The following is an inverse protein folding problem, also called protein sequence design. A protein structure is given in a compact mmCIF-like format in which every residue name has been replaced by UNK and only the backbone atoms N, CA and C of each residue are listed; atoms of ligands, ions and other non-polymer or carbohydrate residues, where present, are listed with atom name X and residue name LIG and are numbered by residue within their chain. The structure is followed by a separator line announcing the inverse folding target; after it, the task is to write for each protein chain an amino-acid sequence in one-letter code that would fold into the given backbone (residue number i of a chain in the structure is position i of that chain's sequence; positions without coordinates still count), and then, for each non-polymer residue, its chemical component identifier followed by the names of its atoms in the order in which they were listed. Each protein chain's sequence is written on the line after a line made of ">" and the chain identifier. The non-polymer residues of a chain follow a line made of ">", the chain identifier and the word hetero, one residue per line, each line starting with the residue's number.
data_IF_922160779523
#
_entry.id   IF_922160779523
#
_cell.length_a   1.000
_cell.length_b   1.000
_cell.length_c   1.000
_cell.angle_alpha   90.00
_cell.angle_beta   90.00
_cell.angle_gamma   90.00
#
_symmetry.space_group_name_H-M   'P 1'
#
loop_
_entity.id
_entity.type
_entity.pdbx_description
1 polymer ?
#
# COMPACT_ATOMS: atom_id res chain seq x y z
N UNK A 1 8.28 -4.99 -7.49
CA UNK A 1 8.78 -4.44 -6.37
C UNK A 1 9.92 -4.63 -5.81
N UNK A 2 10.57 -3.54 -5.43
CA UNK A 2 11.85 -3.43 -5.04
C UNK A 2 11.81 -2.63 -3.48
N UNK A 3 11.49 -2.98 -2.46
CA UNK A 3 11.38 -2.75 -1.07
C UNK A 3 12.80 -1.80 -1.07
N UNK A 4 14.11 -2.54 -1.37
CA UNK A 4 15.51 -2.14 -0.68
C UNK A 4 15.69 -1.05 -1.60
N UNK A 5 15.03 -0.49 -2.62
CA UNK A 5 15.29 -0.02 -3.44
C UNK A 5 14.50 1.75 -2.98
N UNK A 6 13.72 1.28 -1.92
CA UNK A 6 12.52 2.33 -1.25
C UNK A 6 11.24 2.18 -2.52
N UNK A 7 11.44 1.75 -3.19
CA UNK A 7 9.96 1.65 -4.65
C UNK A 7 8.78 0.53 -4.33
N UNK A 8 8.13 0.89 -4.61
CA UNK A 8 7.12 -0.11 -5.19
C UNK A 8 6.09 0.20 -6.78
N UNK A 9 5.37 -0.85 -7.34
CA UNK A 9 4.54 -0.91 -8.50
C UNK A 9 3.15 -0.52 -8.19
N UNK A 10 2.52 0.04 -8.77
CA UNK A 10 0.78 0.14 -8.57
C UNK A 10 0.47 -0.76 -9.87
N UNK A 11 -0.75 -0.53 -9.68
CA UNK A 11 -1.47 -1.54 -11.24
C UNK A 11 -2.89 -1.03 -11.21
N UNK A 12 -3.19 -0.32 -12.33
CA UNK A 12 -4.43 0.48 -13.14
C UNK A 12 -4.28 1.84 -12.68
N UNK A 13 -5.12 2.42 -13.37
CA UNK A 13 -5.40 3.94 -13.39
C UNK A 13 -6.06 4.31 -11.75
N UNK A 14 -6.95 3.57 -11.77
CA UNK A 14 -7.89 3.49 -10.21
C UNK A 14 -6.62 3.93 -9.19
N UNK A 15 -5.75 2.99 -9.01
CA UNK A 15 -5.01 2.37 -7.82
C UNK A 15 -3.77 3.17 -7.81
N UNK A 16 -3.28 3.84 -9.18
CA UNK A 16 -2.20 5.19 -9.03
C UNK A 16 -3.09 6.12 -8.56
N UNK A 17 -3.74 6.34 -9.65
CA UNK A 17 -5.09 8.37 -8.63
C UNK A 17 -4.75 7.99 -7.24
N UNK A 18 -5.18 7.04 -6.90
CA UNK A 18 -5.39 7.03 -5.21
C UNK A 18 -3.70 6.91 -4.48
N UNK A 19 -2.91 6.63 -4.81
CA UNK A 19 -1.64 6.49 -4.58
C UNK A 19 -0.86 8.20 -4.72
N UNK A 20 -1.46 8.99 -6.13
CA UNK A 20 -1.14 10.22 -6.27
C UNK A 20 -2.00 11.31 -5.02
N UNK A 21 -3.04 10.88 -5.24
CA UNK A 21 -4.12 11.84 -4.42
C UNK A 21 -3.51 11.45 -2.71
N UNK A 22 -2.75 10.76 -2.32
CA UNK A 22 -2.06 10.07 -0.98
C UNK A 22 -0.78 10.69 -1.14
N UNK A 23 0.01 11.35 -2.54
CA UNK A 23 1.16 12.15 -2.26
C UNK A 23 2.33 11.44 -2.27
N UNK A 24 1.97 10.14 -2.90
CA UNK A 24 3.43 9.18 -3.29
C UNK A 24 3.82 9.87 -4.85
N UNK A 25 5.48 9.96 -4.78
CA UNK A 25 5.85 10.43 -5.89
C UNK A 25 6.16 9.51 -6.58
N UNK A 26 5.83 9.93 -8.33
CA UNK A 26 6.11 8.79 -8.81
C UNK A 26 7.13 8.60 -9.75
N UNK A 27 7.80 7.81 -10.57
CA UNK A 27 8.90 7.48 -10.45
C UNK A 27 9.24 7.63 -12.00
N UNK A 28 8.59 6.65 -12.81
CA UNK A 28 8.04 6.21 -14.33
C UNK A 28 6.71 5.26 -14.10
N UNK A 29 6.09 5.66 -15.44
CA UNK A 29 4.61 5.14 -15.97
C UNK A 29 4.98 4.41 -17.14
N UNK A 30 4.70 2.82 -17.01
CA UNK A 30 4.14 2.06 -18.48
C UNK A 30 3.10 1.42 -18.90
N UNK A 31 2.84 2.06 -20.05
CA UNK A 31 1.37 1.96 -20.31
C UNK A 31 1.21 1.01 -21.93
N UNK A 32 0.25 0.60 -21.82
CA UNK A 32 -0.67 -0.28 -23.07
C UNK A 32 -0.73 1.09 -23.94
N UNK A 33 -0.55 1.27 -24.79
CA UNK A 33 -0.45 1.84 -26.57
C UNK A 33 -1.78 2.32 -26.62
N UNK A 34 -2.49 1.29 -26.79
CA UNK A 34 -3.95 1.36 -26.99
C UNK A 34 -5.01 1.90 -25.83
N UNK A 35 -4.59 1.77 -24.28
CA UNK A 35 -5.01 2.39 -23.61
C UNK A 35 -4.82 4.13 -23.32
N UNK A 36 -3.80 4.22 -23.56
CA UNK A 36 -3.46 5.45 -24.34
C UNK A 36 -4.56 6.49 -24.45
N UNK A 37 -5.52 5.91 -25.95
CA UNK A 37 -6.34 6.50 -26.61
C UNK A 37 -7.86 6.28 -25.78
N UNK A 38 -8.23 5.35 -25.64
CA UNK A 38 -9.43 4.60 -25.66
C UNK A 38 -9.96 4.40 -23.91
N UNK A 39 -9.11 4.88 -23.11
CA UNK A 39 -9.32 4.46 -21.64
C UNK A 39 -9.34 5.76 -21.14
N UNK A 40 -10.17 6.80 -20.38
CA UNK A 40 -10.43 7.40 -20.08
C UNK A 40 -10.10 8.01 -18.50
N UNK A 41 -9.53 6.88 -17.87
CA UNK A 41 -8.69 7.01 -16.66
C UNK A 41 -7.29 6.79 -17.05
N UNK A 42 -6.66 5.93 -17.87
CA UNK A 42 -5.97 6.49 -18.30
C UNK A 42 -5.30 7.80 -18.97
N UNK A 43 -5.85 8.07 -19.47
CA UNK A 43 -5.72 9.60 -19.81
C UNK A 43 -5.32 10.47 -18.80
N UNK A 44 -6.54 10.56 -18.12
CA UNK A 44 -6.43 11.76 -16.38
C UNK A 44 -5.13 11.48 -15.67
N UNK A 45 -4.72 10.08 -16.14
CA UNK A 45 -3.13 9.90 -14.76
C UNK A 45 -2.38 10.54 -15.68
N UNK A 46 -2.09 10.16 -17.01
CA UNK A 46 -1.46 10.79 -17.53
C UNK A 46 -1.16 12.40 -17.65
N UNK A 47 -2.32 12.91 -18.17
CA UNK A 47 -2.24 14.56 -17.92
C UNK A 47 -1.76 14.71 -16.59
N UNK A 48 -1.87 14.30 -14.92
CA UNK A 48 -1.18 14.67 -13.87
C UNK A 48 0.12 14.12 -14.34
N UNK A 49 0.87 13.93 -15.26
CA UNK A 49 2.45 13.67 -15.53
C UNK A 49 2.88 14.83 -16.02
N UNK A 50 2.05 15.57 -17.26
CA UNK A 50 2.24 16.93 -18.11
C UNK A 50 2.93 17.48 -17.36
N UNK A 51 4.13 18.19 -17.96
CA UNK A 51 4.98 19.34 -17.05
C UNK A 51 5.81 18.37 -16.04
N UNK A 52 6.00 17.64 -15.69
CA UNK A 52 6.77 16.60 -15.00
C UNK A 52 8.21 15.58 -15.52
N UNK A 53 8.83 15.59 -15.05
CA UNK A 53 10.20 14.80 -15.62
C UNK A 53 9.70 13.06 -15.30
N UNK A 54 8.73 12.82 -14.84
CA UNK A 54 8.40 11.42 -15.05
C UNK A 54 8.26 10.70 -16.42
N UNK A 55 9.21 9.92 -16.62
CA UNK A 55 9.68 9.30 -17.68
C UNK A 55 7.99 8.30 -17.83
N UNK A 56 7.50 8.37 -19.50
CA UNK A 56 6.20 7.92 -19.80
C UNK A 56 6.80 6.34 -20.73
N UNK A 57 6.79 5.28 -20.41
CA UNK A 57 7.11 4.30 -21.50
C UNK A 57 5.76 3.61 -21.85
N UNK A 58 5.59 2.97 -23.16
CA UNK A 58 4.86 2.79 -24.19
C UNK A 58 4.97 1.57 -24.82
N UNK A 59 4.06 0.43 -24.57
CA UNK A 59 4.37 -0.75 -25.52
C UNK A 59 3.19 -1.62 -25.97
N UNK A 60 3.14 -2.42 -27.11
CA UNK A 60 2.05 -3.17 -27.08
C UNK A 60 1.74 -4.08 -26.01
N UNK A 61 0.29 -4.58 -26.03
CA UNK A 61 -0.01 -5.87 -25.13
C UNK A 61 1.02 -7.10 -25.73
N UNK A 62 0.73 -7.22 -26.18
CA UNK A 62 2.24 -8.56 -26.18
C UNK A 62 3.64 -8.27 -25.66
N UNK A 63 4.06 -7.49 -26.21
CA UNK A 63 5.46 -6.77 -25.35
C UNK A 63 5.51 -6.68 -23.93
N UNK A 64 4.04 -5.86 -23.35
CA UNK A 64 3.73 -5.88 -21.72
C UNK A 64 3.98 -7.39 -21.25
N UNK A 65 2.72 -8.12 -22.09
CA UNK A 65 2.19 -9.84 -21.39
C UNK A 65 3.81 -10.48 -21.30
N UNK A 66 4.69 -10.35 -22.08
CA UNK A 66 5.86 -11.10 -22.14
C UNK A 66 7.00 -10.00 -20.71
N UNK A 67 7.05 -9.09 -21.14
CA UNK A 67 8.02 -8.23 -19.65
C UNK A 67 7.69 -8.33 -18.59
N UNK A 68 6.39 -8.14 -18.57
CA UNK A 68 5.53 -8.32 -16.70
C UNK A 68 5.63 -10.06 -16.17
N UNK A 69 5.25 -10.49 -17.36
CA UNK A 69 5.22 -12.28 -16.83
C UNK A 69 3.68 -12.55 -16.95
N UNK A 70 2.62 -11.62 -16.97
CA UNK A 70 1.06 -11.49 -16.64
C UNK A 70 0.55 -10.43 -17.69
N UNK A 71 -0.72 -10.45 -17.70
CA UNK A 71 -1.36 -10.03 -18.46
C UNK A 71 -1.64 -9.08 -17.72
N UNK A 72 -1.27 -7.95 -18.55
CA UNK A 72 -1.65 -6.59 -17.80
C UNK A 72 -3.19 -5.96 -18.49
N UNK A 73 -3.96 -6.52 -18.09
CA UNK A 73 -5.61 -6.18 -18.09
C UNK A 73 -6.09 -4.63 -17.76
N UNK A 74 -5.41 -4.36 -17.36
CA UNK A 74 -6.06 -2.75 -16.84
C UNK A 74 -4.68 -1.45 -17.39
N UNK A 75 -4.13 -2.10 -18.41
CA UNK A 75 -3.04 -1.00 -18.85
C UNK A 75 -2.19 0.01 -18.78
N UNK A 76 -1.94 0.08 -17.14
CA UNK A 76 -1.33 1.05 -17.05
C UNK A 76 -0.23 -0.19 -15.61
N UNK A 77 0.84 0.44 -15.03
CA UNK A 77 1.34 0.64 -14.32
C UNK A 77 2.82 1.82 -13.94
N UNK A 78 2.89 1.98 -12.78
CA UNK A 78 3.27 3.03 -11.95
C UNK A 78 4.00 2.85 -11.18
N UNK A 79 5.46 3.21 -10.95
CA UNK A 79 7.04 3.18 -10.11
C UNK A 79 6.61 4.16 -9.33
N UNK A 80 6.54 4.12 -8.13
CA UNK A 80 6.49 5.32 -7.46
C UNK A 80 7.39 4.89 -6.04
N UNK A 81 7.44 5.87 -4.98
CA UNK A 81 8.58 6.26 -3.84
C UNK A 81 7.74 5.65 -3.01
N UNK A 82 8.25 5.00 -1.79
CA UNK A 82 7.49 4.64 -0.61
C UNK A 82 7.81 5.92 0.20
N UNK A 83 6.77 5.88 1.27
CA UNK A 83 7.03 7.25 2.20
C UNK A 83 7.60 6.41 3.34
N UNK A 84 8.02 7.46 4.47
CA UNK A 84 8.38 6.79 5.48
C UNK A 84 7.29 6.23 6.50
N UNK A 85 7.45 5.02 7.57
CA UNK A 85 5.79 4.96 7.88
C UNK A 85 6.18 5.20 9.39
N UNK A 86 5.14 5.79 10.16
CA UNK A 86 5.02 6.62 11.48
C UNK A 86 5.05 5.41 12.20
N UNK A 87 5.46 5.46 13.58
CA UNK A 87 5.48 5.09 14.71
C UNK A 87 4.20 4.42 14.87
N UNK A 88 3.75 3.65 15.37
CA UNK A 88 2.45 3.20 15.31
C UNK A 88 2.08 3.75 16.61
N UNK A 89 2.57 3.91 17.97
CA UNK A 89 2.38 5.09 19.15
C UNK A 89 2.04 6.50 18.94
N UNK A 90 2.42 6.88 17.91
CA UNK A 90 2.35 8.47 17.53
C UNK A 90 0.94 8.04 16.42
N UNK A 91 1.02 7.28 15.65
CA UNK A 91 -0.55 6.95 15.14
C UNK A 91 -1.68 6.53 15.50
N UNK A 92 -1.93 6.34 16.77
CA UNK A 92 -2.65 6.21 17.81
C UNK A 92 -3.87 7.52 18.00
N UNK A 93 -2.94 8.50 17.87
CA UNK A 93 -3.17 9.83 18.17
C UNK A 93 -5.00 10.43 17.66
N UNK A 94 -5.54 10.59 18.33
CA UNK A 94 -6.92 10.63 17.68
C UNK A 94 -7.44 9.72 17.12
N UNK A 95 -7.42 8.69 17.59
CA UNK A 95 -7.82 7.44 16.53
C UNK A 95 -8.64 6.65 17.72
N UNK A 96 -9.78 6.13 16.87
CA UNK A 96 -10.69 5.55 17.97
C UNK A 96 -10.82 3.83 17.77
N UNK A 97 -10.55 3.53 16.34
CA UNK A 97 -11.09 1.90 16.07
C UNK A 97 -10.30 1.48 14.85
N UNK A 98 -8.94 0.77 15.47
CA UNK A 98 -7.68 0.05 15.50
C UNK A 98 -8.16 -1.25 14.51
N UNK A 99 -7.46 -1.39 13.05
CA UNK A 99 -7.11 -3.04 12.97
C UNK A 99 -6.05 -3.43 12.97
N UNK A 100 -5.89 -4.65 13.44
CA UNK A 100 -4.49 -5.32 13.64
C UNK A 100 -4.42 -6.57 13.20
N UNK A 101 -3.60 -6.93 12.15
CA UNK A 101 -3.38 -7.85 11.69
C UNK A 101 -1.87 -8.60 11.90
N UNK A 102 -2.55 -9.77 12.22
CA UNK A 102 -1.33 -10.81 13.05
C UNK A 102 -1.37 -11.76 11.82
N UNK A 103 0.52 -11.57 11.43
CA UNK A 103 0.69 -12.67 10.10
C UNK A 103 0.06 -13.18 9.31
N UNK A 104 -0.60 -12.15 8.63
CA UNK A 104 -1.35 -12.44 7.68
C UNK A 104 -0.32 -12.04 6.31
N UNK A 105 0.17 -13.43 5.96
CA UNK A 105 1.13 -13.58 4.55
C UNK A 105 0.74 -13.22 3.34
N UNK A 106 -0.80 -13.65 3.22
CA UNK A 106 -1.23 -13.26 1.77
C UNK A 106 -1.49 -11.84 1.44
N UNK A 107 -0.53 -11.63 0.44
CA UNK A 107 -0.96 -9.99 -0.16
C UNK A 107 -2.42 -9.47 -0.30
N UNK A 108 -3.09 -10.61 -0.77
CA UNK A 108 -4.09 -11.09 -1.42
C UNK A 108 -5.46 -10.86 -0.09
N UNK A 109 -5.39 -11.38 0.83
CA UNK A 109 -5.49 -11.26 2.47
C UNK A 109 -5.93 -9.67 2.78
N UNK A 110 -4.30 -9.66 2.90
CA UNK A 110 -4.05 -7.85 2.86
C UNK A 110 -4.97 -6.94 2.58
N UNK A 111 -4.83 -7.09 1.31
CA UNK A 111 -5.93 -6.20 0.48
C UNK A 111 -7.52 -6.09 0.63
N UNK A 112 -8.07 -7.24 0.94
CA UNK A 112 -8.73 -7.50 1.19
C UNK A 112 -9.49 -6.80 2.70
N UNK A 113 -8.59 -7.18 3.17
CA UNK A 113 -9.03 -6.41 4.98
C UNK A 113 -8.46 -4.74 4.81
N UNK A 114 -7.69 -4.08 3.88
CA UNK A 114 -7.85 -2.66 3.95
C UNK A 114 -8.69 -2.39 3.14
N UNK A 115 -9.70 -2.68 2.30
CA UNK A 115 -10.91 -2.43 1.56
C UNK A 115 -11.99 -2.43 2.54
N UNK A 116 -12.21 -3.31 3.83
CA UNK A 116 -13.16 -3.63 4.56
C UNK A 116 -12.80 -2.74 5.40
N UNK A 117 -11.43 -2.60 6.18
CA UNK A 117 -10.97 -1.83 7.05
C UNK A 117 -11.67 -0.04 6.68
N UNK A 118 -11.73 0.06 5.41
CA UNK A 118 -12.02 1.61 4.43
C UNK A 118 -13.42 1.42 4.37
N UNK A 119 -14.45 0.65 4.42
CA UNK A 119 -15.89 0.25 4.03
C UNK A 119 -16.52 0.69 5.51
N UNK A 120 -15.77 0.41 6.05
CA UNK A 120 -16.51 0.15 7.69
C UNK A 120 -15.52 1.36 8.59
N UNK A 121 -14.81 2.43 8.00
CA UNK A 121 -14.56 3.74 8.42
C UNK A 121 -13.39 3.08 9.39
N UNK A 122 -12.18 2.03 9.71
CA UNK A 122 -11.78 2.23 10.34
C UNK A 122 -10.28 3.67 10.52
N UNK A 123 -9.60 3.79 11.70
CA UNK A 123 -9.30 5.20 11.11
C UNK A 123 -7.70 4.68 11.34
N UNK A 124 -7.01 3.50 11.31
CA UNK A 124 -5.95 2.90 10.69
C UNK A 124 -6.17 1.74 10.84
N UNK A 125 -4.63 0.63 10.28
CA UNK A 125 -4.24 -0.52 10.19
C UNK A 125 -3.10 -0.84 10.52
N UNK A 126 -2.73 -1.45 11.89
CA UNK A 126 -1.56 -1.82 11.90
C UNK A 126 -1.27 -3.14 11.57
N UNK A 127 0.09 -3.81 11.13
CA UNK A 127 0.83 -5.13 10.93
C UNK A 127 1.50 -5.39 11.68
N UNK A 128 1.75 -7.08 11.92
CA UNK A 128 2.53 -7.35 12.79
C UNK A 128 4.16 -7.99 11.82
N UNK A 129 4.98 -7.70 11.75
CA UNK A 129 6.15 -8.09 10.97
C UNK A 129 6.19 -8.92 10.12
N UNK A 130 5.68 -9.96 10.67
CA UNK A 130 5.06 -11.66 9.67
C UNK A 130 3.60 -10.86 8.40
N UNK A 131 3.52 -9.73 8.74
CA UNK A 131 2.38 -9.58 7.30
C UNK A 131 2.91 -9.12 5.93
N UNK A 132 2.32 -9.62 4.73
CA UNK A 132 2.95 -9.41 3.89
C UNK A 132 2.61 -7.31 3.49
N UNK A 133 3.75 -6.93 2.57
CA UNK A 133 3.62 -5.62 2.58
C UNK A 133 2.37 -4.98 2.40
N UNK A 134 1.90 -3.98 2.34
CA UNK A 134 0.25 -3.89 1.77
C UNK A 134 0.74 -2.98 0.35
N UNK A 135 1.91 -2.14 0.36
CA UNK A 135 2.40 -1.93 -0.99
C UNK A 135 2.78 -2.99 -1.93
N UNK A 136 2.66 -4.29 -1.62
CA UNK A 136 2.98 -5.13 -3.15
C UNK A 136 1.81 -5.38 -3.42
N UNK A 137 2.03 -4.87 -5.37
CA UNK A 137 1.81 -4.64 -6.19
C UNK A 137 -0.04 -5.65 -5.72
N UNK A 138 0.06 -6.86 -5.88
CA UNK A 138 -1.27 -7.85 -5.37
C UNK A 138 -2.23 -7.14 -4.35
N UNK A 139 -1.38 -6.52 -3.47
CA UNK A 139 -2.25 -6.45 -2.38
C UNK A 139 -3.14 -4.92 -2.35
N UNK A 140 -2.05 -3.60 -3.41
CA UNK A 140 -2.71 -2.46 -3.36
C UNK A 140 -3.83 -2.82 -4.48
N UNK A 141 -3.76 -3.83 -5.68
CA UNK A 141 -4.75 -3.57 -6.19
C UNK A 141 -5.88 -4.44 -5.69
N UNK A 142 -5.74 -5.12 -4.84
CA UNK A 142 -7.11 -6.25 -4.86
C UNK A 142 -7.71 -5.34 -3.66
N UNK A 143 -7.29 -4.10 -2.87
CA UNK A 143 -7.48 -3.06 -1.61
C UNK A 143 -8.46 -2.13 -2.94
N UNK A 144 -8.23 -2.12 -4.51
CA UNK A 144 -8.37 -1.12 -5.13
C UNK A 144 -7.96 0.05 -4.46
N UNK A 145 -7.08 0.28 -3.94
CA UNK A 145 -5.92 1.11 -3.50
C UNK A 145 -6.46 1.73 -2.17
N UNK A 146 -7.13 1.40 -1.19
CA UNK A 146 -7.80 2.05 -0.29
C UNK A 146 -6.51 1.76 0.41
N UNK A 147 -5.17 1.16 0.46
CA UNK A 147 -4.49 1.09 1.30
C UNK A 147 -3.21 2.49 1.08
N UNK A 148 -3.59 3.33 -0.13
CA UNK A 148 -3.01 4.77 0.44
C UNK A 148 -4.50 5.54 1.25
N UNK A 149 -5.29 5.04 1.53
CA UNK A 149 -6.43 6.39 1.84
C UNK A 149 -6.78 6.25 3.66
N UNK A 150 -6.11 4.50 3.89
CA UNK A 150 -6.13 4.57 5.63
C UNK A 150 -4.64 4.23 5.81
N UNK A 151 -4.54 5.69 7.17
CA UNK A 151 -3.04 5.47 7.29
C UNK A 151 -2.71 3.85 8.30
N UNK A 152 -1.26 3.74 7.78
CA UNK A 152 -1.24 2.17 8.47
C UNK A 152 0.79 2.27 8.55
N UNK A 153 0.77 1.26 9.75
CA UNK A 153 2.17 1.01 9.98
C UNK A 153 2.45 -0.33 10.24
N UNK A 154 3.68 -0.68 10.59
CA UNK A 154 4.30 -2.20 11.27
C UNK A 154 4.22 -1.90 12.91
N UNK A 155 3.74 -2.44 13.72
CA UNK A 155 4.40 -3.07 15.20
C UNK A 155 5.55 -3.63 14.94
N UNK A 156 6.81 -2.55 15.25
CA UNK A 156 8.18 -3.12 15.18
C UNK A 156 8.64 -1.62 15.66
N UNK A 157 9.63 -1.98 16.86
CA UNK A 157 11.01 -0.59 16.89
C UNK A 157 11.31 0.00 15.56
N UNK A 158 11.14 1.26 15.55
CA UNK A 158 12.18 1.82 14.47
C UNK A 158 13.50 2.44 14.72
N UNK A 159 13.67 1.93 15.98
CA UNK A 159 14.94 2.37 16.62
C UNK A 159 15.92 1.92 16.12
N UNK A 160 16.36 2.49 15.41
CA UNK A 160 18.16 1.92 14.68
C UNK A 160 19.02 1.72 15.37
N UNK A 161 19.04 2.51 16.84
CA UNK A 161 20.11 2.31 17.63
C UNK A 161 20.03 0.72 18.73
N UNK A 162 18.81 0.00 18.15
CA UNK A 162 18.68 -1.12 19.12
C UNK A 162 19.55 -2.39 17.87
N UNK A 163 20.49 -3.09 18.07
CA UNK A 163 20.79 -4.24 17.31
C UNK A 163 20.20 -5.38 17.51
N UNK A 164 19.32 -5.45 18.37
CA UNK A 164 18.14 -6.70 18.23
C UNK A 164 16.75 -5.85 17.96
N UNK A 165 16.07 -6.25 16.84
CA UNK A 165 14.68 -6.13 16.62
C UNK A 165 13.72 -7.02 17.82
N UNK A 166 13.73 -6.00 19.04
CA UNK A 166 12.43 -6.19 20.10
C UNK A 166 11.45 -6.34 19.16
N UNK A 167 10.57 -7.88 20.12
CA UNK A 167 9.46 -8.51 19.04
C UNK A 167 8.74 -7.68 19.98
N UNK A 168 7.70 -6.84 19.94
CA UNK A 168 6.67 -5.83 20.96
C UNK A 168 5.54 -6.23 20.63
N UNK A 169 5.47 -7.32 19.71
CA UNK A 169 4.03 -8.18 19.33
C UNK A 169 3.78 -9.26 20.11
N UNK A 170 3.44 -9.92 20.70
CA UNK A 170 2.08 -9.11 21.36
C UNK A 170 1.78 -8.92 22.51
N UNK A 171 2.93 -8.95 23.51
CA UNK A 171 2.60 -8.66 24.81
C UNK A 171 2.87 -6.90 25.21
N UNK A 172 3.63 -6.91 24.54
CA UNK A 172 4.11 -5.53 24.76
C UNK A 172 3.01 -4.07 24.11
N UNK A 173 2.82 -4.62 22.41
CA UNK A 173 2.10 -3.28 22.02
C UNK A 173 0.71 -3.96 23.09
N UNK A 174 0.20 -4.84 23.00
CA UNK A 174 -0.90 -4.68 23.39
C UNK A 174 -1.27 -4.07 25.17
N UNK A 175 -0.35 -4.34 25.90
CA UNK A 175 0.12 -3.49 26.73
C UNK A 175 0.30 -2.48 26.99
N UNK A 176 0.64 -1.86 25.79
CA UNK A 176 0.54 0.28 25.49
C UNK A 176 -0.81 0.56 24.77
N UNK A 177 -0.85 -0.18 23.86
CA UNK A 177 -2.49 0.05 23.07
C UNK A 177 -3.50 0.11 24.50
N UNK A 178 -3.33 -0.60 25.46
CA UNK A 178 -4.33 -0.96 26.73
C UNK A 178 -4.54 0.47 27.43
N UNK A 179 -2.91 0.46 27.81
CA UNK A 179 -2.58 2.01 28.62
C UNK A 179 -3.36 3.62 28.02
N UNK A 180 -3.53 3.45 26.24
CA UNK A 180 -3.93 4.39 25.76
C UNK A 180 -5.18 4.03 25.57
N UNK A 181 -6.17 3.49 26.43
CA UNK A 181 -7.36 3.33 26.59
C UNK A 181 -7.96 1.99 26.00
N UNK A 182 -7.37 1.30 24.39
CA UNK A 182 -8.26 0.18 24.05
C UNK A 182 -8.62 -0.53 24.83
N UNK A 183 -10.00 -1.14 23.80
CA UNK A 183 -10.17 -2.29 24.27
C UNK A 183 -9.99 -3.16 23.42
N UNK A 184 -9.31 -4.41 23.27
CA UNK A 184 -8.77 -5.64 22.44
C UNK A 184 -9.99 -6.39 22.06
N UNK A 185 -10.08 -6.44 20.79
CA UNK A 185 -11.39 -7.95 20.65
C UNK A 185 -10.54 -9.13 19.63
N UNK A 186 -10.17 -9.87 19.57
CA UNK A 186 -9.70 -10.90 18.80
C UNK A 186 -10.69 -11.54 17.85
N UNK A 187 -10.51 -11.28 17.08
CA UNK A 187 -11.14 -12.23 15.54
C UNK A 187 -10.39 -13.67 15.65
N UNK A 188 -11.17 -14.52 15.82
CA UNK A 188 -10.60 -16.37 15.97
C UNK A 188 -11.67 -16.97 15.45
N UNK A 189 -11.38 -17.87 15.02
CA UNK A 189 -11.78 -19.32 14.34
C UNK A 189 -11.56 -20.02 15.54
#
# INVERSE_FOLDING_TARGET
>A
DNPEAGLFIAESPKVIGRALDAGYIPVSALVEKHQMKENEETMQILERFEGTDVPIFTAEFEVLTKMTGFKLTRGMLCALKRQPLMDYQNMCEGKDRIVILENVMNPTNVGAIFRSAAALNMDAVFLTPGCSDPLYRRASRVSMGTVFQIPWTFIQDNNEMRCQREILWPKQAITELRKMGYKTAALAL
#
